data_IF_788186707775
#
_entry.id   IF_788186707775
#
_cell.length_a   1.000
_cell.length_b   1.000
_cell.length_c   1.000
_cell.angle_alpha   90.00
_cell.angle_beta   90.00
_cell.angle_gamma   90.00
#
_symmetry.space_group_name_H-M   'P 1'
#
loop_
_entity.id
_entity.type
_entity.pdbx_description
1 polymer ?
#
# COMPACT_ATOMS: atom_id res chain seq x y z
N UNK A 1 -6.77 12.78 2.48
CA UNK A 1 -5.97 11.57 1.01
C UNK A 1 -6.03 12.53 -0.03
N UNK A 2 -5.00 11.63 -1.67
CA UNK A 2 -5.28 12.06 -2.45
C UNK A 2 -5.54 10.63 -3.14
N UNK A 3 -6.23 11.19 -4.51
CA UNK A 3 -7.25 9.97 -5.85
C UNK A 3 -7.29 10.21 -6.85
N UNK A 4 -6.70 9.26 -8.02
CA UNK A 4 -6.59 9.37 -8.98
C UNK A 4 -6.61 8.05 -9.95
N UNK A 5 -6.32 8.26 -11.02
CA UNK A 5 -5.91 7.43 -12.12
C UNK A 5 -4.54 7.69 -12.79
N UNK A 6 -4.16 6.52 -12.73
CA UNK A 6 -3.01 6.62 -14.05
C UNK A 6 -3.64 5.36 -14.92
N UNK A 7 -3.40 5.66 -16.57
CA UNK A 7 -3.60 5.08 -17.46
C UNK A 7 -2.50 4.46 -18.06
N UNK A 8 -1.33 5.21 -17.87
CA UNK A 8 -0.07 4.92 -18.80
C UNK A 8 0.90 3.46 -17.58
N UNK A 9 0.08 3.47 -16.62
CA UNK A 9 0.87 1.98 -16.02
C UNK A 9 0.21 0.60 -16.87
N UNK A 10 1.23 -0.46 -16.84
CA UNK A 10 1.07 -1.66 -17.17
C UNK A 10 0.22 -2.87 -15.91
N UNK A 11 -1.21 -2.23 -15.51
CA UNK A 11 -1.61 -3.14 -14.41
C UNK A 11 -1.63 -4.53 -14.83
N UNK A 12 -1.45 -4.88 -16.41
CA UNK A 12 -1.28 -6.50 -16.35
C UNK A 12 0.26 -7.05 -16.14
N UNK A 13 1.24 -6.45 -16.77
CA UNK A 13 3.07 -6.98 -16.44
C UNK A 13 2.55 -6.87 -14.45
N UNK A 14 2.46 -6.09 -13.79
CA UNK A 14 2.26 -5.81 -12.67
C UNK A 14 1.55 -7.55 -11.82
N UNK A 15 0.00 -7.00 -12.78
CA UNK A 15 -0.31 -8.60 -11.96
C UNK A 15 0.42 -9.95 -12.40
N UNK A 16 0.67 -10.27 -13.53
CA UNK A 16 1.53 -11.48 -14.14
C UNK A 16 3.11 -11.42 -12.99
N UNK A 17 3.52 -10.34 -12.85
CA UNK A 17 5.03 -10.38 -11.97
C UNK A 17 4.09 -10.81 -10.47
N UNK A 18 3.56 -10.23 -9.87
CA UNK A 18 2.89 -10.23 -8.36
C UNK A 18 2.26 -11.65 -8.41
N UNK A 19 1.67 -12.26 -9.72
CA UNK A 19 1.09 -13.92 -9.19
C UNK A 19 2.64 -14.81 -9.59
N UNK A 20 3.52 -14.75 -10.31
CA UNK A 20 4.53 -15.60 -10.47
C UNK A 20 5.22 -15.56 -8.93
N UNK A 21 5.37 -14.40 -8.51
CA UNK A 21 5.99 -14.25 -7.20
C UNK A 21 4.72 -15.04 -5.80
N UNK A 22 3.69 -14.65 -6.40
CA UNK A 22 2.54 -15.36 -5.15
C UNK A 22 3.04 -17.00 -5.42
N UNK A 23 2.79 -17.30 -6.46
CA UNK A 23 3.14 -18.51 -6.73
C UNK A 23 4.26 -19.53 -6.28
N UNK A 24 5.66 -18.82 -6.41
CA UNK A 24 7.01 -18.98 -5.91
C UNK A 24 7.40 -18.87 -4.16
N UNK A 25 5.98 -18.52 -3.64
CA UNK A 25 5.80 -18.19 -1.93
C UNK A 25 6.45 -17.18 -1.58
N UNK A 26 7.01 -16.30 -2.43
CA UNK A 26 7.71 -14.73 -1.93
C UNK A 26 7.15 -14.31 -1.08
N UNK A 27 6.93 -14.25 0.25
CA UNK A 27 6.30 -13.91 1.48
C UNK A 27 7.08 -13.17 1.98
N UNK A 28 6.63 -11.62 2.30
CA UNK A 28 7.00 -10.74 3.27
C UNK A 28 7.17 -11.16 4.26
N UNK A 29 5.68 -11.98 5.10
CA UNK A 29 5.93 -12.28 6.66
C UNK A 29 5.12 -13.90 6.37
N UNK A 30 5.17 -14.61 7.37
CA UNK A 30 4.43 -16.00 7.25
C UNK A 30 3.44 -15.14 8.66
N UNK A 31 2.24 -15.31 8.18
CA UNK A 31 1.37 -15.36 9.00
C UNK A 31 0.73 -17.04 9.49
N UNK A 32 0.89 -16.84 9.98
CA UNK A 32 0.26 -18.56 10.49
C UNK A 32 -1.12 -18.41 11.10
N UNK A 33 -1.73 -17.24 11.11
CA UNK A 33 -3.23 -17.64 11.19
C UNK A 33 -4.25 -17.41 10.00
N UNK A 34 -3.44 -16.82 8.49
CA UNK A 34 -3.95 -16.31 7.19
C UNK A 34 -5.53 -15.89 7.33
N UNK A 35 -5.31 -14.68 8.28
CA UNK A 35 -6.79 -13.83 8.16
C UNK A 35 -6.61 -12.90 7.74
N UNK A 36 -5.25 -12.59 7.29
CA UNK A 36 -4.62 -11.66 5.94
C UNK A 36 -4.37 -11.78 4.29
N UNK A 37 -4.24 -11.06 3.59
CA UNK A 37 -4.35 -11.50 2.50
C UNK A 37 -2.71 -11.45 2.59
N UNK A 38 -2.13 -12.13 1.73
CA UNK A 38 -0.84 -12.53 1.50
C UNK A 38 0.18 -11.22 1.23
N UNK A 39 1.00 -10.85 1.87
CA UNK A 39 1.86 -9.97 1.52
C UNK A 39 3.29 -10.44 0.94
N UNK A 40 3.00 -9.69 -0.35
CA UNK A 40 4.29 -10.71 -1.75
C UNK A 40 5.05 -9.68 -1.84
N UNK A 41 6.45 -10.43 -1.49
CA UNK A 41 7.72 -9.51 -1.48
C UNK A 41 7.33 -9.41 -3.68
N UNK A 42 7.84 -7.95 -4.38
CA UNK A 42 7.71 -8.10 -5.63
C UNK A 42 9.32 -7.13 -5.61
N UNK A 43 9.65 -7.34 -7.74
CA UNK A 43 10.67 -6.71 -7.92
C UNK A 43 10.46 -5.45 -7.98
N UNK A 44 11.53 -4.63 -8.27
CA UNK A 44 11.50 -3.10 -8.59
C UNK A 44 12.40 -3.02 -9.75
N UNK A 45 11.29 -3.57 -10.50
CA UNK A 45 11.61 -3.63 -11.74
C UNK A 45 11.12 -2.39 -12.67
N UNK A 46 11.32 -2.05 -13.80
CA UNK A 46 10.67 -0.69 -14.60
C UNK A 46 9.57 -0.24 -14.15
N UNK A 47 8.85 -1.32 -14.46
CA UNK A 47 6.82 -0.75 -13.77
C UNK A 47 6.38 -0.29 -12.53
N UNK A 48 6.75 -1.43 -11.34
CA UNK A 48 6.86 -0.60 -10.61
C UNK A 48 7.93 0.59 -9.94
N UNK A 49 9.21 0.81 -10.67
CA UNK A 49 10.13 2.13 -10.48
C UNK A 49 8.80 3.29 -10.94
N UNK A 50 8.25 3.09 -12.04
CA UNK A 50 7.01 4.01 -12.94
C UNK A 50 6.27 4.31 -12.04
N UNK A 51 5.48 3.92 -11.62
CA UNK A 51 4.45 3.61 -10.51
C UNK A 51 4.70 4.12 -9.12
N UNK A 52 5.99 4.01 -8.46
CA UNK A 52 6.72 4.86 -7.41
C UNK A 52 6.76 6.40 -8.02
N UNK A 53 7.58 6.90 -9.37
CA UNK A 53 7.77 8.01 -9.79
C UNK A 53 6.60 8.70 -9.87
N UNK A 54 6.19 8.32 -10.51
CA UNK A 54 4.45 8.84 -10.54
C UNK A 54 3.40 8.99 -9.22
N UNK A 55 3.31 8.20 -8.26
CA UNK A 55 3.26 8.59 -7.05
C UNK A 55 3.77 9.63 -6.51
N UNK A 56 4.87 9.88 -6.41
CA UNK A 56 6.22 11.16 -6.03
C UNK A 56 5.42 12.19 -6.60
N UNK A 57 5.20 12.81 -8.24
CA UNK A 57 4.77 13.83 -8.64
C UNK A 57 3.46 14.14 -8.73
N UNK A 58 2.55 13.05 -8.15
CA UNK A 58 0.81 13.26 -8.11
C UNK A 58 1.16 14.55 -6.66
N UNK A 59 2.15 13.11 -5.42
CA UNK A 59 2.27 14.13 -4.36
C UNK A 59 2.68 15.45 -4.41
N UNK A 60 4.17 15.57 -4.99
CA UNK A 60 4.46 17.02 -5.15
C UNK A 60 3.44 18.29 -5.69
N UNK A 61 2.85 17.85 -6.84
CA UNK A 61 2.12 18.40 -7.79
C UNK A 61 0.95 19.21 -6.77
N UNK A 62 0.39 18.34 -6.00
CA UNK A 62 -0.81 18.44 -4.77
C UNK A 62 -0.74 19.00 -3.66
N UNK A 63 0.41 19.30 -3.28
CA UNK A 63 0.66 19.23 -1.87
C UNK A 63 1.89 20.50 -1.66
N UNK A 64 3.27 20.40 -3.08
CA UNK A 64 3.83 21.51 -2.82
C UNK A 64 5.14 20.78 -2.05
N UNK A 65 5.13 19.48 -1.72
CA UNK A 65 6.37 18.47 -0.82
C UNK A 65 6.78 17.12 -1.64
N UNK A 66 7.48 16.83 -1.39
CA UNK A 66 8.40 16.01 -2.21
C UNK A 66 8.84 14.72 -1.03
N UNK A 67 8.16 13.35 -1.37
CA UNK A 67 8.37 12.38 -0.82
C UNK A 67 9.54 11.25 -1.67
N UNK A 68 9.69 10.70 -0.73
CA UNK A 68 10.71 9.43 -1.13
C UNK A 68 10.59 8.08 -0.33
N UNK A 69 10.73 7.11 -1.34
CA UNK A 69 10.53 5.57 -0.02
C UNK A 69 11.08 5.42 0.42
N UNK A 70 10.79 4.72 1.70
CA UNK A 70 11.12 4.68 2.88
C UNK A 70 12.41 3.66 2.96
N UNK A 71 13.99 3.56 3.40
CA UNK A 71 14.49 2.73 2.85
C UNK A 71 15.37 2.14 1.81
N UNK A 72 15.46 3.08 0.94
CA UNK A 72 15.89 2.58 -0.52
C UNK A 72 17.42 2.51 -0.68
N UNK A 73 17.91 3.16 0.45
CA UNK A 73 20.03 3.36 0.29
C UNK A 73 20.56 2.58 1.05
N UNK A 74 19.75 1.35 2.08
CA UNK A 74 20.88 1.12 3.25
C UNK A 74 20.36 -0.34 3.14
N UNK A 75 21.10 -1.37 2.49
CA UNK A 75 20.73 -2.67 2.25
C UNK A 75 21.47 -3.41 3.21
N UNK A 76 22.28 -2.62 4.08
CA UNK A 76 23.02 -3.24 5.17
C UNK A 76 22.49 -3.23 6.53
N UNK A 77 21.37 -2.50 6.96
CA UNK A 77 20.43 -2.31 8.10
C UNK A 77 19.34 -3.24 8.24
N UNK A 78 18.15 -3.04 6.79
CA UNK A 78 17.24 -3.64 6.68
C UNK A 78 17.63 -5.32 5.96
N UNK A 79 18.09 -6.02 5.91
CA UNK A 79 18.05 -7.10 5.23
C UNK A 79 17.32 -7.65 5.00
N UNK A 80 16.34 -7.97 5.82
CA UNK A 80 14.98 -8.42 6.27
C UNK A 80 13.39 -7.92 6.37
N UNK A 81 13.93 -6.45 5.68
CA UNK A 81 12.71 -6.09 5.71
C UNK A 81 12.35 -4.69 4.74
N UNK A 82 12.52 -5.26 3.37
CA UNK A 82 11.72 -4.70 2.85
C UNK A 82 10.16 -3.95 2.62
N UNK A 83 10.07 -3.01 4.02
CA UNK A 83 8.57 -2.36 4.05
C UNK A 83 8.59 -0.98 2.95
N UNK A 84 9.55 -0.74 2.54
CA UNK A 84 9.33 0.22 1.21
C UNK A 84 7.65 0.20 0.13
N UNK A 85 8.46 -1.11 -0.19
CA UNK A 85 6.91 -1.69 -1.41
C UNK A 85 6.84 -3.37 -1.26
N UNK A 86 5.49 -3.55 -1.66
CA UNK A 86 4.92 -4.92 -1.90
C UNK A 86 3.17 -5.01 -1.99
N UNK A 87 2.91 -6.21 -2.40
CA UNK A 87 1.80 -6.32 -3.23
C UNK A 87 1.18 -7.10 -2.21
N UNK A 88 -0.32 -7.12 -2.07
CA UNK A 88 -0.84 -7.89 -0.81
C UNK A 88 -1.50 -8.38 -2.19
N UNK A 89 -2.07 -9.82 -1.88
CA UNK A 89 -2.86 -10.74 -2.50
C UNK A 89 -3.51 -11.11 -1.72
N UNK A 90 -5.27 -10.73 -2.09
CA UNK A 90 -6.47 -11.44 -1.48
C UNK A 90 -6.87 -12.35 -2.29
N UNK A 91 -6.76 -13.90 -1.42
CA UNK A 91 -8.22 -14.87 -2.12
C UNK A 91 -9.39 -14.33 -1.57
N UNK A 92 -10.40 -15.21 -2.07
CA UNK A 92 -11.90 -15.41 -1.75
C UNK A 92 -11.63 -15.64 0.18
N UNK A 93 -12.47 -15.03 0.63
CA UNK A 93 -12.16 -15.01 2.13
C UNK A 93 -11.26 -14.11 2.92
N UNK A 94 -10.34 -13.58 2.05
CA UNK A 94 -9.25 -12.96 2.77
C UNK A 94 -9.53 -11.12 3.20
N UNK A 95 -8.99 -10.35 4.19
CA UNK A 95 -9.55 -9.45 4.73
C UNK A 95 -8.18 -8.78 5.12
N UNK A 96 -7.75 -7.34 5.03
CA UNK A 96 -6.63 -7.10 5.95
C UNK A 96 -7.38 -6.17 7.13
N UNK A 97 -6.66 -6.51 8.19
CA UNK A 97 -7.18 -5.82 9.41
C UNK A 97 -6.75 -4.58 9.57
N UNK A 98 -7.26 -4.02 10.56
CA UNK A 98 -7.43 -2.44 10.93
C UNK A 98 -5.85 -1.75 11.65
N UNK A 99 -4.92 -1.54 11.14
CA UNK A 99 -3.96 -1.00 11.30
C UNK A 99 -3.65 0.79 10.45
N UNK A 100 -2.38 0.97 10.89
CA UNK A 100 -1.70 1.85 10.45
C UNK A 100 -0.49 1.78 10.28
N UNK A 101 0.27 2.81 9.42
CA UNK A 101 2.13 2.61 8.80
C UNK A 101 3.13 3.31 9.88
N UNK A 102 2.70 4.06 10.94
CA UNK A 102 3.20 4.88 11.55
C UNK A 102 3.95 4.19 12.19
N UNK A 103 5.11 4.60 12.74
CA UNK A 103 6.25 4.06 13.62
C UNK A 103 6.11 4.82 15.18
N UNK A 104 4.96 4.07 15.67
CA UNK A 104 4.85 4.72 17.37
C UNK A 104 5.74 4.40 18.73
N UNK A 105 7.36 4.40 18.37
CA UNK A 105 7.99 4.36 19.14
C UNK A 105 8.76 6.13 18.36
N UNK A 106 9.10 6.26 17.17
CA UNK A 106 9.68 7.47 16.30
C UNK A 106 8.73 7.46 15.15
N UNK A 107 8.33 8.54 15.69
CA UNK A 107 7.25 9.04 14.45
C UNK A 107 7.55 10.28 13.16
N UNK A 108 9.28 10.73 13.80
CA UNK A 108 9.82 11.39 12.97
C UNK A 108 10.64 10.23 11.82
N UNK A 109 10.95 8.81 12.45
CA UNK A 109 11.50 8.37 11.32
C UNK A 109 10.78 7.73 10.31
N UNK A 110 9.46 8.15 10.14
CA UNK A 110 8.58 7.69 9.49
C UNK A 110 8.35 6.23 9.37
N UNK A 111 7.46 5.62 8.35
CA UNK A 111 7.14 6.26 7.08
C UNK A 111 5.63 7.05 7.68
N UNK A 112 5.94 8.49 6.51
CA UNK A 112 5.07 9.37 6.49
C UNK A 112 3.86 9.53 6.01
N UNK A 113 3.95 9.34 4.62
CA UNK A 113 3.05 8.58 3.30
C UNK A 113 2.82 7.80 3.11
N UNK A 114 1.41 7.00 2.99
CA UNK A 114 1.51 5.98 2.22
C UNK A 114 0.69 5.52 1.29
N UNK A 115 0.69 4.74 0.13
CA UNK A 115 0.48 4.31 -0.84
C UNK A 115 -0.02 3.49 -1.25
N UNK A 116 -1.35 3.34 -2.44
CA UNK A 116 -2.04 1.89 -2.63
C UNK A 116 -2.31 2.35 -4.03
N UNK A 117 -1.94 1.09 -4.98
CA UNK A 117 -2.49 1.05 -6.11
C UNK A 117 -3.34 0.14 -6.66
N UNK A 118 -4.20 -0.14 -7.20
CA UNK A 118 -5.53 -1.17 -7.59
C UNK A 118 -4.70 -2.00 -9.12
N UNK A 119 -3.99 -3.06 -8.80
CA UNK A 119 -4.08 -3.91 -10.12
C UNK A 119 -4.69 -4.06 -10.45
N UNK A 120 -5.79 -5.23 -9.57
CA UNK A 120 -6.86 -5.78 -10.05
C UNK A 120 -8.01 -6.24 -9.01
N UNK A 121 -9.12 -5.72 -9.93
CA UNK A 121 -10.29 -5.78 -8.71
C UNK A 121 -11.66 -5.90 -8.96
N UNK A 122 -11.92 -7.43 -8.91
CA UNK A 122 -12.96 -8.32 -9.26
C UNK A 122 -14.44 -7.35 -8.45
N UNK A 123 -15.42 -8.04 -9.06
CA UNK A 123 -16.35 -7.50 -8.46
C UNK A 123 -16.87 -7.99 -7.13
N UNK A 124 -17.01 -7.47 -6.24
CA UNK A 124 -17.46 -7.90 -4.19
C UNK A 124 -16.01 -8.44 -3.45
N UNK A 125 -14.75 -7.48 -4.21
CA UNK A 125 -13.24 -8.08 -3.62
C UNK A 125 -13.14 -7.25 -2.36
N UNK A 126 -14.40 -6.71 -1.90
CA UNK A 126 -13.93 -5.78 -0.61
C UNK A 126 -13.32 -4.34 -1.20
N UNK A 127 -13.75 -3.70 -0.07
CA UNK A 127 -13.39 -2.06 -0.10
C UNK A 127 -12.56 -1.60 0.81
N UNK A 128 -11.78 -0.78 0.06
CA UNK A 128 -10.79 -0.04 1.28
C UNK A 128 -11.39 0.44 2.52
N UNK A 129 -10.97 0.89 3.75
CA UNK A 129 -12.28 1.62 4.73
C UNK A 129 -11.40 2.10 5.79
N UNK A 130 -11.36 3.57 5.43
CA UNK A 130 -10.61 4.26 6.73
C UNK A 130 -11.75 4.52 7.61
N UNK A 131 -10.51 4.72 9.02
CA UNK A 131 -11.61 4.80 10.16
C UNK A 131 -10.78 5.68 10.86
N UNK A 132 -11.57 6.89 11.61
CA UNK A 132 -10.83 8.51 12.38
C UNK A 132 -11.82 8.29 13.14
N UNK A 133 -11.43 9.11 14.22
CA UNK A 133 -12.54 9.61 15.55
C UNK A 133 -12.40 11.01 15.15
N UNK A 134 -13.70 11.43 14.66
CA UNK A 134 -14.04 13.37 14.99
C UNK A 134 -13.91 13.50 16.26
N UNK A 135 -14.24 12.41 17.63
CA UNK A 135 -14.07 13.15 18.51
C UNK A 135 -13.55 11.88 19.69
N UNK A 136 -13.27 11.81 20.80
CA UNK A 136 -12.60 10.89 21.26
C UNK A 136 -14.27 9.96 21.94
N UNK A 137 -15.27 10.22 22.16
CA UNK A 137 -16.36 9.02 22.19
C UNK A 137 -16.70 8.49 20.97
N UNK A 138 -16.62 9.02 19.68
CA UNK A 138 -17.03 8.61 18.00
C UNK A 138 -15.91 8.02 17.33
N UNK A 139 -16.39 6.55 16.52
CA UNK A 139 -15.34 6.10 15.93
C UNK A 139 -16.60 6.89 14.58
N UNK A 140 -15.79 6.54 13.32
CA UNK A 140 -16.66 7.11 12.34
C UNK A 140 -15.61 5.92 11.03
N UNK A 141 -16.13 5.19 9.99
CA UNK A 141 -15.88 5.11 8.93
C UNK A 141 -16.17 5.78 7.67
N UNK A 142 -14.98 5.63 6.26
CA UNK A 142 -15.56 5.88 4.87
C UNK A 142 -14.74 4.67 4.50
N UNK A 143 -16.14 3.95 3.74
CA UNK A 143 -15.28 2.90 2.57
C UNK A 143 -15.44 4.00 1.45
N UNK A 144 -13.97 3.44 0.88
CA UNK A 144 -13.80 3.66 -0.60
C UNK A 144 -13.99 2.53 -1.70
N UNK A 145 -14.72 2.42 -2.45
CA UNK A 145 -14.51 1.55 -3.52
C UNK A 145 -13.23 1.44 -4.46
N UNK A 146 -12.71 0.22 -4.35
CA UNK A 146 -11.59 0.20 -5.05
C UNK A 146 -11.94 0.02 -6.50
N UNK A 147 -11.09 0.52 -6.95
CA UNK A 147 -10.63 0.44 -8.65
C UNK A 147 -9.93 0.46 -9.56
N UNK A 148 -9.42 -0.69 -10.40
CA UNK A 148 -8.51 -1.13 -11.12
C UNK A 148 -7.89 0.31 -11.96
N UNK A 149 -6.37 0.38 -11.71
CA UNK A 149 -5.89 1.57 -12.05
C UNK A 149 -6.25 2.66 -11.52
N UNK A 150 -6.28 2.80 -10.51
CA UNK A 150 -6.81 4.30 -9.28
C UNK A 150 -5.60 3.83 -8.34
N UNK A 151 -5.00 5.35 -7.90
CA UNK A 151 -4.06 5.14 -6.37
C UNK A 151 -4.89 6.24 -5.37
N UNK A 152 -4.27 6.01 -4.53
CA UNK A 152 -5.10 6.50 -3.17
C UNK A 152 -3.74 6.69 -2.16
N UNK A 153 -3.20 7.92 -1.66
CA UNK A 153 -2.10 8.67 -1.02
C UNK A 153 -2.44 9.36 0.13
N UNK A 154 -2.22 8.76 1.02
CA UNK A 154 -2.78 9.33 2.45
C UNK A 154 -1.80 8.94 3.63
N UNK A 155 -1.69 9.90 4.57
CA UNK A 155 -1.43 10.17 5.38
C UNK A 155 -0.62 8.49 6.48
N UNK A 156 0.29 7.87 6.45
CA UNK A 156 0.38 7.22 7.45
C UNK A 156 -0.08 6.24 8.39
N UNK A 157 -0.22 7.57 9.59
CA UNK A 157 -1.41 7.36 10.61
C UNK A 157 -2.28 7.08 10.58
N UNK A 158 -3.10 7.46 9.79
CA UNK A 158 -4.70 6.93 8.78
C UNK A 158 -4.86 5.23 9.53
N UNK A 159 -5.52 5.17 10.62
CA UNK A 159 -6.00 3.70 10.73
C UNK A 159 -7.09 3.56 9.42
N UNK A 160 -6.86 2.18 8.77
CA UNK A 160 -7.73 1.44 7.15
C UNK A 160 -7.49 0.39 7.71
N UNK A 161 -8.10 -0.46 6.81
CA UNK A 161 -8.74 -1.61 6.93
C UNK A 161 -9.10 -2.37 5.14
N UNK A 162 -8.99 -3.40 4.54
CA UNK A 162 -10.02 -4.14 3.73
C UNK A 162 -10.98 -5.06 4.11
N UNK A 163 -12.21 -4.57 3.54
CA UNK A 163 -13.15 -5.95 4.14
C UNK A 163 -13.17 -6.63 3.22
N UNK A 164 -13.94 -7.83 3.71
CA UNK A 164 -13.46 -9.37 2.90
C UNK A 164 -13.71 -9.31 1.40
N UNK A 165 -12.59 -10.05 1.39
CA UNK A 165 -12.95 -10.44 -0.66
C UNK A 165 -13.76 -11.55 -1.08
N UNK A 166 -15.26 -11.63 -1.60
CA UNK A 166 -16.34 -12.49 -1.55
C UNK A 166 -16.43 -12.85 -3.11
N UNK A 167 -15.35 -12.69 -3.99
CA UNK A 167 -15.21 -12.82 -4.83
C UNK A 167 -14.51 -14.29 -5.14
N UNK A 168 -14.46 -14.85 -6.55
CA UNK A 168 -13.60 -16.63 -6.64
C UNK A 168 -12.40 -15.84 -7.17
N UNK A 169 -12.29 -14.27 -7.85
CA UNK A 169 -10.74 -13.71 -7.79
C UNK A 169 -10.08 -13.64 -7.31
N UNK A 170 -8.53 -13.61 -7.64
CA UNK A 170 -8.01 -12.52 -6.33
C UNK A 170 -7.56 -11.17 -6.39
N UNK A 171 -8.15 -10.41 -5.44
CA UNK A 171 -7.78 -9.08 -5.38
C UNK A 171 -6.31 -8.57 -5.02
N UNK A 172 -5.47 -8.01 -5.94
CA UNK A 172 -4.48 -7.41 -6.47
C UNK A 172 -3.87 -5.86 -6.18
N UNK A 173 -2.99 -5.57 -5.02
CA UNK A 173 -2.83 -4.04 -4.75
C UNK A 173 -1.38 -4.00 -4.32
N UNK A 174 -0.46 -3.08 -4.82
CA UNK A 174 0.38 -2.65 -4.54
C UNK A 174 0.46 -1.39 -3.44
N UNK A 175 1.24 -1.35 -2.48
CA UNK A 175 1.18 -0.92 -1.37
C UNK A 175 2.59 -0.34 -1.73
N UNK A 176 2.81 1.24 -1.13
CA UNK A 176 4.18 1.99 -0.70
C UNK A 176 4.41 3.48 0.50
N UNK A 177 5.22 2.90 1.43
CA UNK A 177 5.38 3.71 2.00
C UNK A 177 6.48 4.42 1.49
N UNK A 178 6.43 5.63 2.50
CA UNK A 178 7.09 7.16 2.11
C UNK A 178 7.01 7.99 2.70
N UNK A 179 8.82 8.57 2.84
CA UNK A 179 9.30 9.72 3.82
C UNK A 179 9.08 10.96 3.15
N UNK A 180 8.65 12.14 3.59
CA UNK A 180 8.90 13.52 3.24
C UNK A 180 10.28 14.17 3.45
N UNK A 181 10.40 14.39 1.97
CA UNK A 181 11.62 15.10 2.28
C UNK A 181 12.22 15.98 2.79
N UNK A 182 12.99 16.37 3.88
CA UNK A 182 13.71 17.53 4.38
C UNK A 182 12.74 17.67 6.04
N UNK A 183 12.37 16.75 5.94
CA UNK A 183 11.35 16.82 7.38
C UNK A 183 12.68 16.59 8.37
N UNK A 184 13.76 16.10 8.49
CA UNK A 184 14.62 15.97 9.56
C UNK A 184 16.08 16.58 9.95
N UNK A 185 15.71 18.09 9.71
CA UNK A 185 16.73 18.72 9.40
C UNK A 185 16.11 19.99 10.75
N UNK A 186 15.45 19.60 11.86
CA UNK A 186 14.71 20.23 13.38
C UNK A 186 15.40 19.56 14.10
#
# INVERSE_FOLDING_TARGET
YLSGQFLDIDTKALEKMILENHAKKRLMHEDPNNIRGEDIRIDYDENVRKLKDRLCDEYKLRTGNEIELCCDENPKIHKDRNESYWSIVHDRGDTTALHSHENPKNYAAGPHVSAVFWIKVPDNSGNFVFQYNPNKYVVSETALKSIEGFFLIFDSTVKHRVTENLSNDKRIVISMNFNLVGVYDV
#
